data_IF_390922909828
#
_entry.id   IF_390922909828
#
_cell.length_a   1.000
_cell.length_b   1.000
_cell.length_c   1.000
_cell.angle_alpha   90.00
_cell.angle_beta   90.00
_cell.angle_gamma   90.00
#
_symmetry.space_group_name_H-M   'P 1'
#
loop_
_entity.id
_entity.type
_entity.pdbx_description
1 polymer ?
#
# COMPACT_ATOMS: atom_id res chain seq x y z
N UNK A 1 28.59 19.34 13.42
CA UNK A 1 27.47 19.23 12.47
C UNK A 1 26.37 18.45 12.42
N UNK A 2 26.12 17.44 13.38
CA UNK A 2 25.39 16.41 12.64
C UNK A 2 24.07 16.37 12.14
N UNK A 3 24.23 16.10 10.37
CA UNK A 3 23.30 16.04 9.76
C UNK A 3 22.22 15.55 9.83
N UNK A 4 21.27 15.80 10.25
CA UNK A 4 20.16 15.26 11.09
C UNK A 4 19.45 14.05 9.48
N UNK A 5 19.83 13.05 9.39
CA UNK A 5 19.44 11.63 8.89
C UNK A 5 17.87 12.00 8.75
N UNK A 6 17.69 12.39 7.62
CA UNK A 6 16.45 12.82 6.77
C UNK A 6 16.31 11.61 5.53
N UNK A 7 14.58 11.21 5.70
CA UNK A 7 14.61 10.07 4.79
C UNK A 7 13.86 8.51 5.55
N UNK A 8 14.30 7.93 4.67
CA UNK A 8 13.39 6.33 4.64
C UNK A 8 14.12 5.70 5.89
N UNK A 9 15.21 5.32 5.95
CA UNK A 9 16.01 4.78 6.88
C UNK A 9 16.37 5.89 8.25
N UNK A 10 16.13 7.32 8.37
CA UNK A 10 15.51 7.74 9.37
C UNK A 10 14.52 7.23 10.15
N UNK A 11 13.50 7.58 9.52
CA UNK A 11 12.16 7.55 9.93
C UNK A 11 11.76 6.07 10.54
N UNK A 12 12.48 5.10 9.48
CA UNK A 12 12.00 3.33 10.39
C UNK A 12 13.04 3.51 11.43
N UNK A 13 14.42 4.08 11.81
CA UNK A 13 15.03 3.82 12.80
C UNK A 13 14.24 4.71 13.67
N UNK A 14 14.04 5.81 13.58
CA UNK A 14 12.80 6.55 15.09
C UNK A 14 11.96 5.74 15.19
N UNK A 15 10.62 4.94 14.39
CA UNK A 15 9.80 3.90 14.58
C UNK A 15 9.95 2.94 15.54
N UNK A 16 11.49 2.16 15.28
CA UNK A 16 11.55 0.93 15.89
C UNK A 16 12.06 2.10 17.26
N UNK A 17 12.96 2.58 17.76
CA UNK A 17 13.16 3.19 19.22
C UNK A 17 11.73 3.47 19.54
N UNK A 18 10.88 4.27 19.18
CA UNK A 18 9.30 4.10 19.70
C UNK A 18 8.91 3.06 20.10
N UNK A 19 9.05 1.81 19.23
CA UNK A 19 8.41 0.44 19.57
C UNK A 19 8.96 0.01 20.46
N UNK A 20 9.78 -0.09 20.49
CA UNK A 20 11.41 -0.60 21.93
C UNK A 20 11.12 0.26 23.45
N UNK A 21 10.93 1.59 23.07
CA UNK A 21 10.33 2.68 24.07
C UNK A 21 8.81 2.41 24.78
N UNK A 22 7.65 1.90 24.11
CA UNK A 22 6.52 1.23 24.80
C UNK A 22 6.92 0.02 25.16
N UNK A 23 7.89 -0.61 25.36
CA UNK A 23 8.77 -1.83 25.68
C UNK A 23 8.28 -3.28 25.02
N UNK A 24 8.58 -2.77 23.83
CA UNK A 24 8.04 -3.95 22.61
C UNK A 24 6.90 -4.91 22.46
N UNK A 25 7.13 -6.47 22.14
CA UNK A 25 5.85 -7.21 22.76
C UNK A 25 5.73 -7.64 23.83
N UNK A 26 6.49 -7.30 24.76
CA UNK A 26 5.70 -7.30 26.06
C UNK A 26 4.82 -6.09 26.89
N UNK A 27 4.82 -5.45 25.54
CA UNK A 27 3.22 -4.00 26.37
C UNK A 27 2.41 -4.91 26.61
N UNK A 28 1.80 -6.24 25.45
CA UNK A 28 0.80 -6.93 25.34
C UNK A 28 0.43 -7.86 26.64
N UNK A 29 1.23 -8.30 27.45
CA UNK A 29 1.70 -9.35 28.37
C UNK A 29 1.02 -8.10 29.69
N UNK A 30 0.89 -7.28 29.45
CA UNK A 30 0.82 -6.56 31.02
C UNK A 30 -0.37 -5.27 30.47
N UNK A 31 -1.44 -5.49 30.32
CA UNK A 31 -2.60 -4.76 29.93
C UNK A 31 -3.25 -3.35 30.48
N UNK A 32 -2.19 -3.51 32.00
CA UNK A 32 -2.65 -2.30 33.10
C UNK A 32 -2.46 -0.92 32.62
N UNK A 33 -1.40 -0.88 31.37
CA UNK A 33 -1.16 0.52 30.45
C UNK A 33 -2.04 0.62 29.01
N UNK A 34 -2.90 1.19 28.90
CA UNK A 34 -3.39 0.84 27.86
C UNK A 34 -2.87 2.00 27.11
N UNK A 35 -2.15 3.20 27.55
CA UNK A 35 -1.74 4.00 26.82
C UNK A 35 -0.41 3.56 25.71
N UNK A 36 0.37 2.62 26.65
CA UNK A 36 1.68 1.95 26.21
C UNK A 36 1.67 0.53 25.04
N UNK A 37 0.19 -0.49 25.78
CA UNK A 37 -0.24 -0.97 24.78
C UNK A 37 -0.58 -0.48 22.94
N UNK A 38 -1.38 0.61 23.07
CA UNK A 38 -1.95 1.69 22.24
C UNK A 38 -0.68 1.92 21.15
N UNK A 39 0.58 2.66 21.90
CA UNK A 39 1.26 3.25 21.40
C UNK A 39 2.59 2.05 20.65
N UNK A 40 2.36 0.72 21.18
CA UNK A 40 3.67 -0.20 20.98
C UNK A 40 2.69 -0.51 19.73
N UNK A 41 1.31 -0.80 19.87
CA UNK A 41 0.37 -1.15 17.82
C UNK A 41 0.48 0.10 16.87
N UNK A 42 0.51 1.14 17.62
CA UNK A 42 0.54 2.06 16.51
C UNK A 42 1.99 2.60 15.69
N UNK A 43 2.67 1.93 16.58
CA UNK A 43 4.33 2.38 16.03
C UNK A 43 4.85 0.61 15.72
N UNK A 44 4.00 -0.51 15.32
CA UNK A 44 3.64 -1.42 14.39
C UNK A 44 3.17 -1.32 13.48
N UNK A 45 2.37 -0.70 13.37
CA UNK A 45 1.13 -0.15 12.46
C UNK A 45 2.00 1.00 11.25
N UNK A 46 2.81 1.96 12.14
CA UNK A 46 3.69 2.95 11.21
C UNK A 46 4.79 2.55 10.26
N UNK A 47 5.60 1.25 11.16
CA UNK A 47 6.57 0.47 10.69
C UNK A 47 6.14 -0.56 9.45
N UNK A 48 4.85 -1.11 9.33
CA UNK A 48 4.31 -1.74 8.35
C UNK A 48 3.53 -0.71 7.12
N UNK A 49 3.28 0.31 7.83
CA UNK A 49 3.00 1.12 6.63
C UNK A 49 4.07 1.78 5.78
N UNK A 50 5.29 2.03 6.30
CA UNK A 50 6.20 2.46 5.80
C UNK A 50 6.73 1.57 5.11
N UNK A 51 7.29 0.28 4.98
CA UNK A 51 7.87 -1.01 4.97
C UNK A 51 7.05 -1.44 3.69
N UNK A 52 5.71 -1.12 3.17
CA UNK A 52 5.19 -1.92 2.29
C UNK A 52 4.76 -3.19 2.23
N UNK A 53 5.25 -3.80 3.30
CA UNK A 53 4.83 -5.53 3.54
C UNK A 53 3.30 -5.68 4.01
N UNK A 54 3.17 -6.74 3.02
CA UNK A 54 1.63 -7.51 3.53
C UNK A 54 1.47 -8.19 4.63
N UNK A 55 2.68 -8.67 5.08
CA UNK A 55 3.08 -9.78 6.36
C UNK A 55 3.05 -9.06 7.24
N UNK A 56 3.89 -7.52 7.07
CA UNK A 56 3.88 -6.80 9.01
C UNK A 56 2.65 -6.35 9.41
N UNK A 57 1.44 -5.81 8.17
CA UNK A 57 0.26 -5.56 8.36
C UNK A 57 -0.61 -6.27 9.10
N UNK A 58 -0.33 -7.60 8.83
CA UNK A 58 -0.79 -9.15 9.45
C UNK A 58 -0.28 -9.12 11.23
N UNK A 59 0.75 -9.21 10.99
CA UNK A 59 1.55 -8.93 12.38
C UNK A 59 0.65 -7.88 13.41
N UNK A 60 0.59 -6.68 12.44
CA UNK A 60 -0.29 -5.92 13.51
C UNK A 60 -1.73 -5.92 13.50
N UNK A 61 -2.29 -6.57 12.47
CA UNK A 61 -3.53 -6.83 13.29
C UNK A 61 -3.92 -8.12 14.09
N UNK A 62 -2.91 -8.62 14.19
CA UNK A 62 -2.89 -9.87 15.29
C UNK A 62 -2.47 -9.20 16.40
N UNK A 63 -1.73 -8.39 16.67
CA UNK A 63 -1.41 -7.34 17.83
C UNK A 63 -2.50 -6.94 18.08
N UNK A 64 -3.34 -6.19 17.28
CA UNK A 64 -4.71 -5.22 17.47
C UNK A 64 -5.67 -6.09 18.32
N UNK A 65 -5.67 -7.24 17.39
CA UNK A 65 -7.28 -8.32 17.77
C UNK A 65 -6.88 -8.49 19.10
N UNK A 66 -5.59 -9.01 19.55
CA UNK A 66 -5.06 -9.16 21.20
C UNK A 66 -5.20 -8.21 22.14
N UNK A 67 -5.39 -6.92 21.61
CA UNK A 67 -5.35 -5.70 22.56
C UNK A 67 -6.79 -5.23 22.77
N UNK A 68 -7.49 -5.46 22.02
CA UNK A 68 -8.98 -4.95 21.81
C UNK A 68 -9.72 -5.28 23.63
N UNK A 69 -9.55 -6.54 23.59
CA UNK A 69 -10.38 -6.98 24.71
C UNK A 69 -9.73 -6.54 26.24
N UNK A 70 -8.27 -6.40 25.89
CA UNK A 70 -7.62 -5.59 27.66
C UNK A 70 -7.96 -4.16 27.44
N UNK A 71 -8.52 -3.40 26.62
CA UNK A 71 -8.67 -1.87 26.49
C UNK A 71 -9.82 -1.29 27.21
N UNK A 72 -10.39 -1.05 27.97
CA UNK A 72 -11.90 -0.20 28.12
C UNK A 72 -12.15 0.05 27.27
N UNK A 73 -11.67 1.23 26.57
CA UNK A 73 -12.23 1.96 25.53
C UNK A 73 -11.58 2.02 24.03
N UNK A 74 -11.49 0.77 22.87
CA UNK A 74 -10.73 0.61 21.95
C UNK A 74 -11.12 1.25 20.72
N UNK A 75 -11.44 2.56 21.10
CA UNK A 75 -12.10 2.69 19.75
C UNK A 75 -10.93 3.11 18.94
N UNK A 76 -10.10 3.96 19.11
CA UNK A 76 -8.72 4.25 18.43
C UNK A 76 -7.87 2.29 17.45
N UNK A 77 -8.30 1.47 18.37
CA UNK A 77 -7.84 0.19 17.94
C UNK A 77 -9.01 -0.43 16.76
N UNK A 78 -10.24 0.00 17.05
CA UNK A 78 -11.15 -0.54 16.22
C UNK A 78 -10.90 0.53 14.55
N UNK A 79 -10.61 1.90 14.73
CA UNK A 79 -10.28 2.42 13.41
C UNK A 79 -8.99 2.31 13.07
N UNK A 80 -7.92 1.52 13.36
CA UNK A 80 -6.86 1.00 13.25
C UNK A 80 -7.02 -0.23 12.49
N UNK A 81 -7.66 -1.30 13.13
CA UNK A 81 -8.93 -2.41 12.22
C UNK A 81 -8.99 -2.39 11.26
N UNK A 82 -9.72 -1.06 11.12
CA UNK A 82 -10.62 -1.09 9.91
C UNK A 82 -9.35 -0.38 9.10
N UNK A 83 -8.50 0.30 8.86
CA UNK A 83 -7.35 0.78 7.91
C UNK A 83 -6.74 -0.53 7.89
N UNK A 84 -6.35 -1.39 8.49
CA UNK A 84 -4.93 -2.54 8.31
C UNK A 84 -5.86 -3.47 7.21
N UNK A 85 -7.40 -3.76 7.69
CA UNK A 85 -8.44 -4.97 7.13
C UNK A 85 -8.80 -4.12 5.55
N UNK A 86 -8.73 -2.88 5.21
CA UNK A 86 -8.61 -1.97 3.72
C UNK A 86 -7.53 -2.81 3.33
N UNK A 87 -6.52 -2.22 3.65
CA UNK A 87 -4.87 -2.81 3.16
C UNK A 87 -4.53 -3.96 2.86
N UNK A 88 -5.64 -4.78 4.24
CA UNK A 88 -5.03 -6.28 3.59
C UNK A 88 -6.15 -6.66 2.29
N UNK A 89 -7.21 -6.54 1.82
CA UNK A 89 -8.08 -6.55 0.76
C UNK A 89 -9.11 -7.00 1.89
N UNK A 90 -9.62 -7.52 3.16
CA UNK A 90 -10.60 -7.90 3.90
C UNK A 90 -11.77 -7.03 4.31
N UNK A 91 -12.52 -6.42 2.90
CA UNK A 91 -14.04 -5.49 2.86
C UNK A 91 -14.83 -5.81 4.30
N UNK A 92 -14.87 -7.51 4.31
CA UNK A 92 -15.98 -7.50 5.57
C UNK A 92 -15.53 -6.91 6.61
N UNK A 93 -14.54 -7.13 6.90
CA UNK A 93 -13.80 -7.25 8.00
C UNK A 93 -13.80 -5.37 8.48
N UNK A 94 -13.63 -4.14 7.55
CA UNK A 94 -13.61 -3.10 7.68
C UNK A 94 -15.13 -2.66 8.25
N UNK A 95 -16.05 -3.39 7.75
CA UNK A 95 -17.27 -2.72 8.53
C UNK A 95 -17.49 -2.97 9.25
N UNK A 96 -17.01 -4.43 10.06
CA UNK A 96 -16.94 -4.86 11.09
C UNK A 96 -16.20 -3.72 12.55
N UNK A 97 -14.97 -3.72 11.90
CA UNK A 97 -14.25 -2.16 12.53
C UNK A 97 -14.71 -1.63 12.60
N UNK A 98 -15.62 -0.64 11.48
CA UNK A 98 -16.26 0.77 11.61
C UNK A 98 -17.49 0.53 12.90
N UNK A 99 -18.27 -0.24 13.43
CA UNK A 99 -18.93 -0.46 13.91
C UNK A 99 -18.40 -0.49 15.48
N UNK A 100 -17.39 -0.48 15.70
CA UNK A 100 -16.36 -0.54 16.81
C UNK A 100 -16.14 1.23 17.31
N UNK A 101 -16.11 1.90 16.40
CA UNK A 101 -15.31 3.09 16.18
C UNK A 101 -16.63 4.45 17.20
N UNK A 102 -16.34 4.31 17.96
CA UNK A 102 -17.70 5.69 18.67
C UNK A 102 -17.93 6.87 18.11
N UNK A 103 -18.50 7.44 17.57
CA UNK A 103 -18.47 8.58 16.40
C UNK A 103 -18.42 8.72 14.84
N UNK A 104 -18.42 7.35 14.52
CA UNK A 104 -17.81 7.11 13.40
C UNK A 104 -18.29 7.60 11.87
N UNK A 105 -19.46 7.92 12.09
CA UNK A 105 -20.36 8.75 11.12
C UNK A 105 -20.15 10.66 11.18
N UNK A 106 -19.49 10.89 11.57
CA UNK A 106 -18.68 12.54 12.31
C UNK A 106 -17.24 12.11 11.56
N UNK A 107 -17.05 11.36 12.22
CA UNK A 107 -15.27 10.92 11.57
C UNK A 107 -14.62 11.12 10.29
N UNK A 108 -14.21 12.14 9.60
CA UNK A 108 -13.62 12.55 8.43
C UNK A 108 -12.55 11.33 8.08
N UNK A 109 -11.89 10.46 8.31
CA UNK A 109 -11.36 9.36 8.13
C UNK A 109 -12.07 8.25 7.67
N UNK A 110 -12.75 8.25 8.92
CA UNK A 110 -13.70 6.71 8.81
C UNK A 110 -14.69 6.62 7.21
N UNK A 111 -15.44 8.12 7.09
CA UNK A 111 -15.92 8.15 6.13
C UNK A 111 -15.19 8.88 4.51
N UNK A 112 -14.02 8.64 4.38
CA UNK A 112 -13.00 8.53 3.66
C UNK A 112 -13.16 6.60 3.44
N UNK A 113 -12.51 6.28 4.09
CA UNK A 113 -12.46 4.74 4.59
C UNK A 113 -13.72 3.76 3.81
N UNK A 114 -15.01 4.81 4.34
CA UNK A 114 -16.23 4.17 4.02
C UNK A 114 -16.22 4.73 2.01
N UNK A 115 -15.59 5.78 1.72
CA UNK A 115 -16.03 5.77 0.33
C UNK A 115 -14.54 4.93 -1.03
N UNK A 116 -13.34 4.39 0.18
CA UNK A 116 -12.76 3.62 -0.49
C UNK A 116 -13.18 2.56 -0.60
N UNK A 117 -14.25 1.87 0.38
CA UNK A 117 -14.86 1.01 0.15
C UNK A 117 -15.63 0.68 -0.68
N UNK A 118 -16.30 1.84 -1.25
CA UNK A 118 -17.61 1.93 -2.10
C UNK A 118 -16.64 1.56 -3.72
N UNK A 119 -15.52 2.25 -3.87
CA UNK A 119 -15.06 2.21 -4.90
C UNK A 119 -14.72 0.12 -5.11
N UNK A 120 -13.64 -0.13 -3.58
CA UNK A 120 -13.67 -1.39 -4.07
C UNK A 120 -14.71 -2.28 -4.53
N UNK A 121 -15.95 -1.56 -4.00
CA UNK A 121 -17.48 -2.97 -4.34
C UNK A 121 -17.93 -2.29 -5.28
N UNK A 122 -16.79 -1.43 -6.28
CA UNK A 122 -17.71 -1.06 -7.73
C UNK A 122 -18.77 -0.27 -7.41
N UNK A 123 -19.23 0.22 -6.77
CA UNK A 123 -19.74 1.56 -5.83
C UNK A 123 -19.62 2.89 -6.60
N UNK A 124 -19.15 3.10 -7.56
CA UNK A 124 -18.40 4.75 -8.09
C UNK A 124 -19.23 5.85 -7.81
N UNK A 125 -20.15 5.99 -7.82
CA UNK A 125 -21.11 7.17 -7.75
C UNK A 125 -21.23 7.62 -6.55
N UNK A 126 -21.25 6.06 -5.80
CA UNK A 126 -21.09 7.02 -4.03
C UNK A 126 -19.98 6.81 -3.59
N UNK A 127 -18.77 6.22 -3.96
CA UNK A 127 -17.17 6.62 -3.56
C UNK A 127 -17.46 8.07 -4.01
N UNK A 128 -17.35 8.46 -4.86
CA UNK A 128 -17.02 9.93 -5.41
C UNK A 128 -17.89 10.80 -4.53
N UNK A 129 -19.18 10.65 -4.32
CA UNK A 129 -19.93 11.48 -3.54
C UNK A 129 -19.51 11.73 -2.42
N UNK A 130 -18.98 10.57 -1.77
CA UNK A 130 -18.29 10.69 -0.63
C UNK A 130 -16.78 11.38 -0.43
N UNK A 131 -16.33 10.90 -1.11
CA UNK A 131 -14.56 11.88 -1.04
C UNK A 131 -15.43 13.63 -0.89
N UNK A 132 -16.17 13.89 -2.26
CA UNK A 132 -16.46 15.28 -2.15
C UNK A 132 -17.39 15.60 -0.88
N UNK A 133 -18.49 14.83 -0.69
CA UNK A 133 -19.07 15.21 0.65
C UNK A 133 -17.83 15.32 2.08
N UNK A 134 -16.88 14.70 2.39
CA UNK A 134 -15.69 15.06 3.54
C UNK A 134 -14.90 16.22 2.80
N UNK A 135 -14.57 16.61 1.68
CA UNK A 135 -14.00 17.71 0.99
C UNK A 135 -14.89 19.01 1.35
N UNK A 136 -15.99 18.86 1.31
CA UNK A 136 -16.90 20.26 1.71
C UNK A 136 -17.07 21.09 2.73
N UNK A 137 -16.88 19.53 3.67
CA UNK A 137 -16.57 20.03 5.31
C UNK A 137 -15.34 20.02 5.97
N UNK A 138 -14.47 19.28 5.41
CA UNK A 138 -12.95 19.43 5.34
C UNK A 138 -12.15 19.11 4.56
N UNK A 139 -10.98 20.46 4.37
CA UNK A 139 -9.92 20.06 3.23
C UNK A 139 -8.46 19.71 3.63
N UNK A 140 -8.29 18.60 3.29
CA UNK A 140 -7.03 17.60 3.82
C UNK A 140 -6.58 17.10 2.48
N UNK A 141 -5.26 17.37 2.29
CA UNK A 141 -4.12 16.60 1.65
C UNK A 141 -4.30 15.16 0.76
N UNK A 142 -5.21 14.53 2.14
CA UNK A 142 -5.34 12.58 2.16
C UNK A 142 -6.65 12.72 1.78
N UNK A 143 -7.58 13.00 1.88
CA UNK A 143 -9.07 13.57 0.91
C UNK A 143 -8.93 14.02 -0.66
N UNK A 144 -8.01 15.48 -0.62
CA UNK A 144 -7.52 15.60 -1.94
C UNK A 144 -6.43 14.04 -3.33
N UNK A 145 -6.00 13.92 -2.02
CA UNK A 145 -5.15 12.49 -2.79
C UNK A 145 -5.72 11.13 -3.26
N UNK A 146 -6.86 11.06 -2.19
CA UNK A 146 -7.79 9.81 -2.64
C UNK A 146 -8.81 10.21 -3.69
N UNK A 147 -9.35 11.79 -3.34
CA UNK A 147 -10.05 12.11 -4.80
C UNK A 147 -9.54 11.38 -6.28
N UNK A 148 -8.19 12.56 -6.16
CA UNK A 148 -7.12 12.32 -7.06
C UNK A 148 -6.95 10.83 -8.15
N UNK A 149 -6.60 10.32 -6.52
CA UNK A 149 -7.10 8.69 -7.05
C UNK A 149 -7.97 8.02 -7.77
N UNK A 150 -9.14 7.84 -6.93
CA UNK A 150 -10.52 7.94 -7.88
C UNK A 150 -10.71 8.55 -9.55
N UNK A 151 -10.10 9.42 -9.53
CA UNK A 151 -10.70 10.15 -10.76
C UNK A 151 -9.68 10.19 -12.11
N UNK A 152 -8.30 9.51 -11.61
CA UNK A 152 -7.23 9.15 -12.22
C UNK A 152 -7.70 7.61 -12.95
N UNK A 153 -8.77 7.12 -11.51
CA UNK A 153 -8.84 5.40 -12.28
C UNK A 153 -10.30 5.18 -13.33
N UNK A 154 -11.11 6.26 -12.83
CA UNK A 154 -11.91 6.97 -13.98
C UNK A 154 -11.47 7.26 -14.95
N UNK A 155 -10.46 7.59 -15.16
CA UNK A 155 -9.84 8.49 -16.85
C UNK A 155 -9.33 9.40 -16.87
N UNK A 156 -10.11 10.67 -15.84
CA UNK A 156 -9.22 11.82 -15.91
C UNK A 156 -8.32 12.10 -15.25
N UNK A 157 -6.62 11.78 -16.33
CA UNK A 157 -5.84 12.15 -15.74
C UNK A 157 -5.10 13.73 -15.74
N UNK A 158 -5.63 14.70 -16.10
CA UNK A 158 -5.97 15.66 -15.67
C UNK A 158 -6.46 16.62 -14.64
N UNK A 159 -7.53 15.90 -14.08
CA UNK A 159 -8.37 16.57 -12.87
C UNK A 159 -7.63 15.71 -12.01
N UNK A 160 -7.30 14.54 -12.17
CA UNK A 160 -6.44 13.56 -10.91
C UNK A 160 -5.02 14.33 -10.83
N UNK A 161 -4.41 14.87 -11.29
CA UNK A 161 -3.05 15.58 -11.57
C UNK A 161 -3.29 16.86 -10.98
N UNK A 162 -4.03 17.50 -11.08
CA UNK A 162 -4.64 19.03 -10.86
C UNK A 162 -4.85 18.70 -8.82
N UNK A 163 -5.60 17.68 -9.17
CA UNK A 163 -5.79 17.40 -7.67
C UNK A 163 -4.55 17.09 -6.31
N UNK A 164 -3.73 16.81 -6.84
CA UNK A 164 -2.67 15.82 -6.53
C UNK A 164 -1.69 17.20 -6.16
N UNK A 165 -1.91 18.11 -7.29
CA UNK A 165 -1.20 19.31 -7.01
C UNK A 165 -1.85 20.06 -5.46
N UNK A 166 -3.24 20.25 -5.62
CA UNK A 166 -3.83 20.57 -4.46
C UNK A 166 -3.44 20.17 -3.44
N UNK A 167 -3.37 18.98 -3.52
CA UNK A 167 -3.15 17.96 -2.22
C UNK A 167 -1.67 18.54 -1.34
N UNK A 168 -0.69 18.83 -2.66
CA UNK A 168 0.44 19.55 -2.05
C UNK A 168 0.59 20.25 -1.29
N UNK A 169 -0.21 21.71 -1.84
CA UNK A 169 -0.75 22.94 -1.21
C UNK A 169 -1.12 22.30 0.17
N UNK A 170 -1.56 21.51 0.82
CA UNK A 170 -2.14 21.41 1.74
C UNK A 170 -1.18 20.39 2.75
N UNK A 171 0.24 20.06 2.37
CA UNK A 171 1.03 19.62 2.98
C UNK A 171 2.20 20.45 3.91
N UNK A 172 2.31 20.23 5.23
CA UNK A 172 3.33 21.26 5.73
C UNK A 172 4.97 21.02 5.47
N UNK A 173 5.82 21.66 5.48
CA UNK A 173 6.77 21.30 5.25
C UNK A 173 7.75 19.94 5.98
N UNK A 174 7.26 19.68 6.91
CA UNK A 174 7.45 18.02 7.73
C UNK A 174 7.04 16.99 7.02
N UNK A 175 6.04 16.98 6.24
CA UNK A 175 5.80 15.77 5.13
C UNK A 175 6.27 15.04 4.03
N UNK A 176 7.17 15.22 4.30
CA UNK A 176 8.28 14.79 3.36
C UNK A 176 7.94 13.20 2.56
N UNK A 177 7.36 12.56 3.34
CA UNK A 177 6.82 11.54 2.86
C UNK A 177 5.62 11.12 2.09
N UNK A 178 4.51 12.02 2.61
CA UNK A 178 3.32 12.40 2.03
C UNK A 178 3.56 13.09 0.74
N UNK A 179 5.20 14.02 0.78
CA UNK A 179 5.04 14.51 -0.17
C UNK A 179 5.48 13.79 -1.23
N UNK A 180 6.63 13.09 -1.05
CA UNK A 180 7.18 12.07 -2.03
C UNK A 180 6.51 11.02 -2.18
N UNK A 181 5.18 10.22 -1.72
CA UNK A 181 4.24 9.56 -2.51
C UNK A 181 2.96 10.20 -3.17
N UNK A 182 2.99 11.71 -3.12
CA UNK A 182 1.98 12.32 -4.23
C UNK A 182 2.93 12.28 -5.60
N UNK A 183 4.02 12.73 -5.48
CA UNK A 183 5.46 13.20 -6.63
C UNK A 183 5.03 11.37 -7.14
N UNK A 184 5.16 10.49 -6.43
CA UNK A 184 4.96 8.77 -7.08
C UNK A 184 4.14 8.83 -7.73
N UNK A 185 2.77 9.31 -7.16
CA UNK A 185 1.26 9.04 -8.33
C UNK A 185 1.01 9.89 -9.42
N UNK A 186 1.51 11.30 -9.05
CA UNK A 186 1.51 12.44 -10.34
C UNK A 186 2.69 11.01 -11.61
N UNK A 187 4.02 10.84 -11.15
CA UNK A 187 4.36 10.32 -12.00
C UNK A 187 4.09 8.66 -12.56
N UNK A 188 3.62 8.72 -11.72
CA UNK A 188 2.58 7.08 -12.46
C UNK A 188 1.61 7.57 -13.06
N UNK A 189 0.70 8.59 -13.15
CA UNK A 189 -0.28 8.85 -14.01
C UNK A 189 0.44 9.42 -15.71
N UNK A 190 1.65 9.88 -15.20
CA UNK A 190 1.92 10.02 -16.43
C UNK A 190 3.37 9.27 -17.25
N UNK A 191 3.89 8.32 -16.59
CA UNK A 191 4.01 6.86 -17.05
C UNK A 191 3.31 6.35 -17.77
N UNK A 192 1.48 6.21 -17.23
CA UNK A 192 0.56 5.67 -17.71
C UNK A 192 0.02 5.81 -18.92
N UNK A 193 0.39 7.08 -19.31
CA UNK A 193 0.44 8.13 -20.69
C UNK A 193 1.32 7.94 -21.46
N UNK A 194 3.06 7.42 -21.36
CA UNK A 194 4.04 7.44 -22.08
C UNK A 194 4.91 8.64 -21.65
N UNK A 195 4.47 9.21 -20.54
CA UNK A 195 5.14 10.43 -20.62
C UNK A 195 6.39 10.29 -19.23
N UNK A 196 7.17 10.08 -20.05
CA UNK A 196 7.94 9.00 -19.43
C UNK A 196 9.29 10.15 -19.00
N UNK A 197 9.27 11.19 -19.35
CA UNK A 197 10.61 12.52 -18.91
C UNK A 197 9.95 13.46 -17.76
N UNK A 198 8.82 13.50 -17.95
CA UNK A 198 7.79 13.84 -17.13
C UNK A 198 7.59 12.69 -15.56
N UNK A 199 7.36 11.40 -16.25
CA UNK A 199 7.36 10.58 -15.32
C UNK A 199 8.78 10.59 -14.06
N UNK A 200 9.68 10.35 -14.79
CA UNK A 200 11.13 10.60 -14.33
C UNK A 200 11.12 11.94 -13.49
N UNK A 201 10.91 12.70 -14.00
CA UNK A 201 11.04 14.17 -13.23
C UNK A 201 10.20 14.62 -11.37
N UNK A 202 9.08 13.55 -11.59
CA UNK A 202 8.33 13.57 -10.55
C UNK A 202 8.87 12.16 -9.23
N UNK A 203 9.38 11.24 -9.86
CA UNK A 203 10.17 10.10 -9.30
C UNK A 203 11.80 11.15 -8.68
N UNK A 204 12.43 11.78 -9.64
CA UNK A 204 13.53 12.73 -8.78
C UNK A 204 13.30 13.47 -7.74
N UNK A 205 11.98 14.12 -7.83
CA UNK A 205 11.24 15.13 -6.60
C UNK A 205 10.90 14.36 -5.37
N UNK A 206 10.73 12.77 -5.53
CA UNK A 206 10.29 12.20 -4.81
C UNK A 206 11.84 11.83 -3.79
N UNK A 207 12.46 11.04 -4.31
CA UNK A 207 13.27 10.48 -4.06
C UNK A 207 14.20 11.90 -3.26
N UNK A 208 14.47 13.26 -3.85
CA UNK A 208 15.04 14.04 -2.90
C UNK A 208 14.11 14.42 -1.96
N UNK A 209 12.98 14.81 -1.81
CA UNK A 209 12.61 14.82 -0.33
C UNK A 209 12.49 13.81 0.62
N UNK A 210 12.25 12.30 0.28
CA UNK A 210 12.55 11.41 1.12
C UNK A 210 13.29 10.36 0.51
N UNK A 211 14.49 10.54 0.71
CA UNK A 211 15.26 9.53 0.26
C UNK A 211 15.44 7.75 0.60
N UNK A 212 15.16 7.30 -0.37
CA UNK A 212 15.83 6.01 -0.26
C UNK A 212 14.10 5.38 0.51
N UNK A 213 13.14 5.85 0.08
CA UNK A 213 12.06 5.11 -0.55
C UNK A 213 11.70 4.07 -1.04
N UNK A 214 11.22 3.14 -0.41
CA UNK A 214 11.50 1.57 -1.56
C UNK A 214 10.42 1.92 -2.91
N UNK A 215 9.21 2.50 -2.91
CA UNK A 215 8.29 2.51 -3.17
C UNK A 215 8.83 3.80 -4.64
N UNK A 216 9.78 5.00 -4.59
CA UNK A 216 10.50 5.49 -5.40
C UNK A 216 11.08 4.47 -6.44
N UNK A 217 12.10 4.01 -5.39
CA UNK A 217 12.85 2.92 -6.05
C UNK A 217 12.41 1.85 -7.41
N UNK A 218 11.04 1.20 -6.96
CA UNK A 218 9.74 0.49 -7.44
C UNK A 218 9.86 1.24 -8.90
N UNK A 219 9.08 2.16 -8.71
CA UNK A 219 8.76 3.33 -10.17
C UNK A 219 9.82 3.40 -10.73
N UNK A 220 11.10 3.75 -10.17
CA UNK A 220 12.17 4.28 -11.55
C UNK A 220 12.65 2.61 -11.90
N UNK A 221 12.74 1.64 -11.21
CA UNK A 221 12.58 0.05 -11.89
C UNK A 221 11.44 0.13 -12.99
N UNK A 222 10.21 0.27 -12.48
CA UNK A 222 9.12 0.49 -13.84
C UNK A 222 9.37 1.19 -15.28
N UNK A 223 9.94 2.26 -14.82
CA UNK A 223 10.50 3.29 -16.03
C UNK A 223 11.79 2.67 -16.51
N UNK A 224 13.07 2.43 -15.91
CA UNK A 224 14.01 1.45 -16.34
C UNK A 224 13.47 0.58 -17.29
N UNK A 225 12.57 -0.60 -16.65
CA UNK A 225 12.09 -1.37 -17.87
C UNK A 225 11.39 -0.83 -18.96
N UNK A 226 10.16 0.17 -18.72
CA UNK A 226 9.70 0.85 -19.82
C UNK A 226 10.61 1.42 -21.13
N UNK A 227 11.78 1.65 -20.45
CA UNK A 227 12.84 2.08 -21.19
C UNK A 227 14.04 0.90 -22.16
N UNK A 228 13.61 -0.11 -21.52
CA UNK A 228 14.41 -1.21 -21.99
C UNK A 228 16.01 -1.34 -21.27
N UNK A 229 16.15 -0.88 -20.36
CA UNK A 229 17.20 -1.02 -19.35
C UNK A 229 16.96 -1.98 -18.34
N UNK A 230 17.00 -3.08 -18.59
CA UNK A 230 16.45 -4.22 -17.92
C UNK A 230 17.40 -4.42 -17.07
N UNK A 231 18.76 -4.32 -17.26
CA UNK A 231 19.69 -5.09 -16.21
C UNK A 231 20.21 -4.08 -15.34
N UNK A 232 19.96 -2.75 -15.25
CA UNK A 232 19.77 -1.25 -14.31
C UNK A 232 18.26 -1.88 -13.49
N UNK A 233 16.64 -2.07 -14.35
CA UNK A 233 15.96 -2.63 -13.51
C UNK A 233 15.67 -3.51 -12.36
N UNK A 234 16.54 -4.73 -13.00
CA UNK A 234 17.07 -5.84 -12.09
C UNK A 234 17.54 -5.46 -11.15
N UNK A 235 18.62 -4.64 -11.07
CA UNK A 235 19.62 -4.47 -9.88
C UNK A 235 19.00 -3.92 -8.84
N UNK A 236 17.89 -2.70 -8.94
CA UNK A 236 17.26 -2.20 -7.95
C UNK A 236 16.27 -2.80 -7.62
N UNK A 237 15.23 -3.95 -8.01
CA UNK A 237 14.20 -4.71 -7.95
C UNK A 237 15.32 -6.00 -7.19
N UNK A 238 15.93 -6.30 -6.87
CA UNK A 238 16.85 -7.24 -6.14
C UNK A 238 17.19 -6.88 -4.74
N UNK A 239 17.35 -5.63 -4.73
CA UNK A 239 17.90 -4.87 -3.90
C UNK A 239 16.49 -5.09 -2.55
N UNK A 240 15.34 -4.47 -3.44
CA UNK A 240 14.10 -4.18 -2.46
C UNK A 240 13.55 -5.59 -1.94
N UNK A 241 13.96 -6.65 -3.35
CA UNK A 241 13.26 -8.12 -2.73
C UNK A 241 14.04 -8.51 -1.82
N UNK A 242 15.29 -8.47 -1.42
CA UNK A 242 16.64 -8.86 -0.58
C UNK A 242 16.06 -8.37 1.32
N UNK A 243 15.19 -7.03 0.90
CA UNK A 243 15.22 -6.25 2.13
C UNK A 243 13.59 -6.75 2.77
N UNK A 244 12.59 -6.91 1.68
CA UNK A 244 11.40 -7.67 1.85
C UNK A 244 10.58 -8.49 1.46
N UNK A 245 10.27 -9.61 2.00
CA UNK A 245 8.93 -10.67 1.68
C UNK A 245 8.14 -9.99 0.74
N UNK A 246 8.26 -10.10 -0.35
CA UNK A 246 7.56 -9.62 -1.43
C UNK A 246 7.87 -10.40 -2.65
N UNK A 247 6.74 -11.17 -2.91
CA UNK A 247 6.82 -12.57 -3.73
C UNK A 247 6.33 -11.50 -5.13
N UNK A 248 5.56 -10.52 -5.72
CA UNK A 248 5.37 -9.61 -6.63
C UNK A 248 6.82 -8.90 -7.41
N UNK A 249 7.74 -8.90 -5.98
CA UNK A 249 9.08 -8.31 -6.91
C UNK A 249 10.05 -9.25 -7.52
N UNK A 250 9.60 -10.39 -6.99
CA UNK A 250 10.40 -11.95 -7.29
C UNK A 250 9.78 -11.89 -9.06
N UNK A 251 8.34 -11.98 -8.72
CA UNK A 251 7.65 -11.91 -10.36
C UNK A 251 8.21 -10.80 -11.25
N UNK A 252 8.37 -9.48 -10.95
CA UNK A 252 8.82 -8.29 -11.52
C UNK A 252 10.43 -8.53 -12.17
N UNK A 253 11.04 -9.57 -11.55
CA UNK A 253 12.66 -9.61 -11.68
C UNK A 253 12.60 -11.05 -12.77
N UNK A 254 11.38 -11.46 -12.39
CA UNK A 254 11.53 -13.10 -13.84
C UNK A 254 11.26 -11.78 -15.09
N UNK A 255 9.80 -11.15 -15.04
CA UNK A 255 9.40 -11.14 -16.53
C UNK A 255 10.55 -10.30 -17.01
N UNK A 256 11.17 -8.87 -16.18
CA UNK A 256 12.25 -8.67 -16.96
C UNK A 256 13.28 -9.15 -17.43
N UNK A 257 13.88 -10.55 -17.08
CA UNK A 257 15.15 -11.16 -17.25
C UNK A 257 14.25 -11.74 -18.50
N UNK A 258 13.14 -12.21 -18.28
CA UNK A 258 12.41 -12.88 -19.85
C UNK A 258 12.36 -11.66 -20.98
N UNK A 259 11.92 -10.52 -20.71
CA UNK A 259 12.66 -9.94 -21.72
C UNK A 259 13.92 -9.42 -22.06
N UNK A 260 14.73 -9.81 -21.48
CA UNK A 260 16.15 -9.84 -21.73
C UNK A 260 16.60 -10.72 -22.43
N UNK A 261 15.44 -11.90 -22.51
CA UNK A 261 15.98 -13.44 -23.30
C UNK A 261 16.76 -14.02 -22.11
N UNK A 262 17.15 -13.70 -20.85
CA UNK A 262 17.89 -14.97 -20.21
C UNK A 262 16.81 -15.43 -19.33
N UNK A 263 16.53 -16.99 -19.87
CA UNK A 263 15.23 -18.10 -19.53
C UNK A 263 16.10 -18.52 -18.34
N UNK A 264 16.90 -18.63 -18.02
CA UNK A 264 17.50 -19.45 -16.77
C UNK A 264 16.92 -18.86 -15.60
N UNK A 265 17.86 -17.48 -15.39
CA UNK A 265 16.95 -16.79 -14.38
C UNK A 265 15.89 -15.99 -14.37
N UNK A 266 15.27 -16.10 -15.51
CA UNK A 266 13.76 -15.85 -15.19
C UNK A 266 12.82 -16.95 -14.96
N UNK A 267 13.31 -18.64 -15.27
CA UNK A 267 12.39 -19.23 -14.36
C UNK A 267 12.71 -19.33 -12.86
N UNK A 268 14.09 -19.30 -13.02
CA UNK A 268 14.25 -19.24 -11.16
C UNK A 268 13.44 -18.61 -10.44
N UNK A 269 13.51 -17.36 -10.98
CA UNK A 269 12.75 -16.38 -10.48
C UNK A 269 11.36 -16.28 -10.07
N UNK A 270 10.63 -16.66 -11.45
CA UNK A 270 9.15 -17.38 -11.49
C UNK A 270 9.03 -18.06 -10.50
N UNK A 271 9.63 -19.00 -9.94
CA UNK A 271 9.79 -20.31 -9.29
C UNK A 271 9.82 -19.88 -7.80
N UNK A 272 10.29 -18.62 -7.50
CA UNK A 272 10.14 -18.17 -6.02
C UNK A 272 8.70 -17.52 -6.01
N UNK A 273 8.69 -16.44 -6.85
CA UNK A 273 7.45 -15.76 -6.90
C UNK A 273 6.18 -16.59 -6.39
N UNK A 274 5.95 -17.76 -6.94
CA UNK A 274 4.70 -18.75 -7.24
C UNK A 274 5.23 -19.24 -5.58
N UNK A 275 6.33 -19.57 -5.34
CA UNK A 275 6.45 -20.57 -3.97
C UNK A 275 5.81 -19.44 -2.51
N UNK A 276 6.38 -17.59 -3.23
CA UNK A 276 6.13 -17.29 -2.30
C UNK A 276 4.62 -16.55 -2.09
N UNK A 277 3.71 -16.82 -3.49
CA UNK A 277 2.45 -16.25 -3.32
C UNK A 277 1.60 -17.96 -2.63
N UNK A 278 2.35 -18.75 -2.67
CA UNK A 278 1.40 -19.52 -2.28
C UNK A 278 1.40 -19.71 -0.48
N UNK A 279 2.76 -19.76 -0.07
CA UNK A 279 3.24 -19.47 1.22
C UNK A 279 2.02 -18.34 1.95
N UNK A 280 2.13 -17.31 1.30
CA UNK A 280 1.12 -16.47 1.74
C UNK A 280 -0.42 -16.69 1.75
N UNK A 281 -0.63 -17.73 0.77
CA UNK A 281 -2.33 -17.91 0.23
C UNK A 281 -2.29 -19.11 1.70
N UNK A 282 -1.19 -19.84 1.56
CA UNK A 282 -2.00 -20.88 2.96
C UNK A 282 -1.97 -20.11 4.24
N UNK A 283 -1.27 -19.45 4.61
CA UNK A 283 -1.20 -18.47 6.09
C UNK A 283 -2.45 -17.95 5.84
N UNK A 284 -3.38 -17.65 4.99
CA UNK A 284 -4.76 -17.15 4.55
C UNK A 284 -4.90 -15.97 4.78
N UNK A 285 -3.23 -15.21 4.18
CA UNK A 285 -3.14 -14.01 3.39
C UNK A 285 -3.73 -13.78 2.41
N UNK A 286 -4.79 -12.79 1.99
CA UNK A 286 -5.87 -12.80 0.68
C UNK A 286 -5.23 -11.53 -0.29
N UNK A 287 -3.51 -11.06 -0.02
CA UNK A 287 -3.89 -9.78 -0.63
C UNK A 287 -2.97 -10.34 -2.09
N UNK A 288 -2.35 -11.33 -2.17
CA UNK A 288 -1.67 -11.67 -3.63
C UNK A 288 -2.38 -12.50 -4.54
N UNK A 289 -4.01 -12.55 -4.06
CA UNK A 289 -5.06 -13.51 -5.19
C UNK A 289 -5.07 -13.12 -6.51
N UNK A 290 -4.97 -11.80 -7.14
CA UNK A 290 -4.96 -11.48 -8.05
C UNK A 290 -3.65 -11.96 -8.73
N UNK A 291 -2.54 -11.66 -7.97
CA UNK A 291 -1.51 -11.85 -8.65
C UNK A 291 -0.92 -13.23 -8.97
N UNK A 292 -1.63 -14.16 -8.09
CA UNK A 292 -1.59 -15.58 -8.70
C UNK A 292 -2.92 -15.97 -9.60
N UNK A 293 -3.48 -14.79 -10.19
CA UNK A 293 -4.19 -15.31 -11.38
C UNK A 293 -3.24 -14.75 -12.53
N UNK A 294 -2.84 -13.52 -12.48
CA UNK A 294 -2.05 -13.35 -13.35
C UNK A 294 -0.80 -14.12 -13.48
N UNK A 295 -0.42 -14.67 -12.41
CA UNK A 295 0.92 -15.48 -12.49
C UNK A 295 0.51 -17.42 -13.56
N UNK A 296 -0.86 -17.59 -13.38
CA UNK A 296 -1.24 -18.49 -13.93
C UNK A 296 -1.80 -18.35 -15.24
N UNK A 297 -2.00 -17.16 -15.53
CA UNK A 297 -2.68 -16.81 -17.11
C UNK A 297 -1.24 -16.42 -17.52
N UNK A 298 -0.36 -15.81 -17.68
CA UNK A 298 0.83 -15.12 -17.86
C UNK A 298 1.91 -16.19 -17.87
N UNK A 299 2.50 -16.69 -17.09
CA UNK A 299 3.70 -17.40 -17.00
C UNK A 299 3.57 -19.09 -16.85
N UNK A 300 2.42 -19.62 -16.21
CA UNK A 300 2.27 -21.01 -16.11
C UNK A 300 1.36 -21.56 -17.54
N UNK A 301 0.35 -20.98 -18.33
CA UNK A 301 -0.35 -20.75 -19.01
C UNK A 301 -1.30 -21.71 -18.57
N UNK A 302 -1.92 -21.79 -16.87
CA UNK A 302 -2.92 -22.75 -16.63
C UNK A 302 -4.28 -21.85 -16.72
N UNK A 303 -5.16 -21.57 -17.37
CA UNK A 303 -6.07 -20.86 -17.20
C UNK A 303 -7.44 -21.64 -16.35
N UNK A 304 -7.21 -22.45 -16.10
CA UNK A 304 -8.68 -23.17 -14.98
C UNK A 304 -7.79 -22.64 -13.36
N UNK A 305 -6.16 -23.31 -13.06
CA UNK A 305 -5.87 -22.38 -12.04
C UNK A 305 -5.98 -20.52 -12.23
N UNK A 306 -5.73 -19.99 -13.13
CA UNK A 306 -6.42 -18.51 -13.23
C UNK A 306 -7.38 -18.39 -12.54
N UNK A 307 -8.39 -18.98 -13.37
CA UNK A 307 -9.79 -18.42 -12.97
C UNK A 307 -9.94 -18.87 -11.91
N UNK A 308 -9.81 -19.96 -11.05
CA UNK A 308 -9.98 -20.33 -9.78
C UNK A 308 -9.17 -19.10 -8.93
N UNK A 309 -8.10 -18.52 -8.85
CA UNK A 309 -8.05 -17.57 -8.07
C UNK A 309 -8.15 -16.20 -8.22
N UNK A 310 -8.89 -16.20 -9.60
CA UNK A 310 -9.44 -14.84 -9.73
C UNK A 310 -11.04 -14.68 -9.46
N UNK A 311 -11.61 -15.55 -9.38
CA UNK A 311 -12.95 -16.12 -8.24
C UNK A 311 -12.56 -15.98 -7.07
N UNK A 312 -11.41 -16.29 -6.35
CA UNK A 312 -11.57 -15.94 -5.31
C UNK A 312 -11.44 -14.10 -4.98
N UNK A 313 -10.27 -13.95 -5.47
CA UNK A 313 -9.88 -12.41 -5.43
C UNK A 313 -11.38 -11.22 -6.05
N UNK A 314 -12.52 -12.02 -6.61
CA UNK A 314 -13.84 -11.21 -6.91
C UNK A 314 -14.53 -11.45 -5.95
N UNK A 315 -14.76 -12.12 -4.84
CA UNK A 315 -15.09 -12.51 -3.94
C UNK A 315 -14.75 -11.01 -2.99
N UNK A 316 -13.40 -10.99 -3.18
CA UNK A 316 -13.36 -9.89 -2.18
C UNK A 316 -13.62 -8.58 -2.54
N UNK A 317 -12.84 -7.78 -3.92
CA UNK A 317 -13.09 -6.98 -4.55
C UNK A 317 -14.23 -6.95 -5.47
N UNK A 318 -15.00 -6.17 -6.23
CA UNK A 318 -15.55 -5.65 -7.16
C UNK A 318 -15.65 -4.52 -8.05
N UNK A 319 -14.16 -3.82 -7.86
CA UNK A 319 -14.13 -3.00 -8.72
C UNK A 319 -14.12 -3.70 -10.13
N UNK A 320 -13.12 -2.48 -10.97
CA UNK A 320 -13.61 -2.97 -12.71
C UNK A 320 -12.37 -3.70 -12.81
N UNK A 321 -11.29 -3.35 -12.48
CA UNK A 321 -9.76 -3.81 -12.46
C UNK A 321 -10.18 -5.08 -12.19
N UNK A 322 -10.63 -5.69 -10.92
CA UNK A 322 -10.83 -6.88 -10.51
C UNK A 322 -12.07 -7.79 -11.67
N UNK A 323 -12.82 -7.10 -12.34
CA UNK A 323 -13.49 -7.73 -13.20
C UNK A 323 -13.16 -7.87 -15.03
N UNK A 324 -12.32 -7.08 -15.16
CA UNK A 324 -11.34 -7.29 -16.14
C UNK A 324 -10.17 -8.15 -15.82
N UNK A 325 -9.95 -8.68 -14.95
CA UNK A 325 -8.74 -9.89 -14.83
C UNK A 325 -9.97 -11.36 -14.80
#
# INVERSE_FOLDING_TARGET
MTIALTGYVAELRRIEEDIASAGGPSALDLPTDAERVTRYIYGLYQRASISGEPAALAEVQRAVERAIPLIAYPGDLYFLKANIAFKLHRLDDVEAAIAGVPGAAENAEIRLICADLDFQRGRYRAAEAGYRDVLHAEKSWGALARLAHFIGKMGDVAAADDLYEKAQDELTSKELRSFAWIEVQRGFLDFRCGRFDEAQAHYRWADAAYPGYWLVEEHIAELLAAEECYAEAVAILKKLAAAADRPDLAQAIAELYRLAGETDPALQWAQEALAGYHRSAERGEVHYYHHLADYYAEVEEDGAAAVAWAQKDLQLRQNFSTQAA
#
